data_IF_228600139471
#
_entry.id   IF_228600139471
#
_cell.length_a   1.000
_cell.length_b   1.000
_cell.length_c   1.000
_cell.angle_alpha   90.00
_cell.angle_beta   90.00
_cell.angle_gamma   90.00
#
_symmetry.space_group_name_H-M   'P 1'
#
loop_
_entity.id
_entity.type
_entity.pdbx_description
1 polymer ?
#
# COMPACT_ATOMS: atom_id res chain seq x y z
N UNK A 1 17.95 33.23 32.71
CA UNK A 1 18.42 32.10 32.44
C UNK A 1 17.28 31.24 31.93
N UNK A 2 17.28 31.00 30.89
CA UNK A 2 16.43 29.56 30.13
C UNK A 2 17.03 28.32 30.09
N UNK A 3 16.68 27.46 30.84
CA UNK A 3 17.14 25.87 30.44
C UNK A 3 16.60 25.38 29.12
N UNK A 4 17.70 25.52 28.00
CA UNK A 4 16.98 24.57 26.83
C UNK A 4 16.65 23.02 27.20
N UNK A 5 15.87 22.37 27.41
CA UNK A 5 15.71 21.01 27.17
C UNK A 5 15.84 20.50 25.60
N UNK A 6 17.25 19.78 25.58
CA UNK A 6 17.49 18.99 24.05
C UNK A 6 16.93 17.84 24.64
N UNK A 7 15.52 17.51 23.56
CA UNK A 7 15.09 15.89 23.53
C UNK A 7 16.08 15.47 22.42
N UNK A 8 16.61 14.83 23.09
CA UNK A 8 17.39 13.60 22.79
C UNK A 8 16.51 12.21 21.99
N UNK A 9 16.11 12.31 20.94
CA UNK A 9 15.36 11.06 20.00
C UNK A 9 16.54 10.09 19.80
N UNK A 10 16.54 9.27 20.90
CA UNK A 10 17.22 7.93 21.01
C UNK A 10 16.44 7.26 20.00
N UNK A 11 17.09 6.59 18.54
CA UNK A 11 16.85 6.10 18.10
C UNK A 11 17.20 4.34 18.33
N UNK A 12 16.32 4.23 19.21
CA UNK A 12 16.57 2.39 19.43
C UNK A 12 17.22 1.68 17.87
N UNK A 13 18.40 1.30 17.65
CA UNK A 13 18.62 0.60 16.40
C UNK A 13 18.85 -0.64 17.97
N UNK A 14 17.98 -1.74 17.37
CA UNK A 14 17.99 -2.86 18.13
C UNK A 14 19.36 -3.62 17.40
N UNK A 15 20.48 -3.40 17.71
CA UNK A 15 21.35 -4.43 17.51
C UNK A 15 21.31 -5.89 17.57
N UNK A 16 21.19 -6.42 16.69
CA UNK A 16 20.57 -8.17 16.09
C UNK A 16 22.58 -8.48 16.39
N UNK A 17 22.85 -9.51 17.17
CA UNK A 17 23.90 -9.59 17.13
C UNK A 17 24.10 -10.70 16.01
N UNK A 18 25.22 -9.85 14.92
CA UNK A 18 25.86 -10.10 13.18
C UNK A 18 26.71 -10.90 13.58
N UNK A 19 26.29 -11.94 13.74
CA UNK A 19 27.53 -13.61 14.35
C UNK A 19 27.15 -13.99 13.07
N UNK A 20 28.33 -13.76 12.40
CA UNK A 20 28.84 -14.31 10.91
C UNK A 20 27.98 -15.80 10.38
N UNK A 21 26.86 -14.70 9.83
CA UNK A 21 26.02 -15.31 9.17
C UNK A 21 26.48 -15.82 7.47
N UNK A 22 26.83 -16.70 7.21
CA UNK A 22 26.54 -17.13 5.93
C UNK A 22 25.76 -17.34 5.03
N UNK A 23 25.83 -15.84 4.29
CA UNK A 23 24.52 -15.28 3.72
C UNK A 23 24.20 -16.11 2.85
N UNK A 24 23.20 -17.10 2.34
CA UNK A 24 22.87 -17.85 1.88
C UNK A 24 21.60 -17.21 0.72
N UNK A 25 22.06 -16.53 -0.05
CA UNK A 25 20.90 -15.79 -1.04
C UNK A 25 19.88 -16.69 -1.97
N UNK A 26 18.41 -16.68 -1.81
CA UNK A 26 18.42 -17.44 -2.87
C UNK A 26 17.38 -16.32 -4.34
N UNK A 27 17.33 -16.62 -5.22
CA UNK A 27 16.70 -16.05 -5.96
C UNK A 27 15.22 -16.47 -6.60
N UNK A 28 14.96 -17.46 -6.48
CA UNK A 28 13.89 -18.74 -6.86
C UNK A 28 12.91 -19.20 -6.40
N UNK A 29 12.47 -18.58 -5.02
CA UNK A 29 10.81 -18.78 -3.92
C UNK A 29 11.00 -17.21 -3.27
N UNK A 30 10.62 -16.27 -3.98
CA UNK A 30 10.27 -14.77 -2.93
C UNK A 30 8.94 -15.10 -2.43
N UNK A 31 8.57 -14.44 -1.65
CA UNK A 31 7.58 -14.09 -0.87
C UNK A 31 6.87 -13.40 -0.52
N UNK A 32 6.06 -13.20 -1.95
CA UNK A 32 4.75 -11.62 -2.00
C UNK A 32 3.95 -11.91 -1.15
N UNK A 33 4.13 -10.86 0.21
CA UNK A 33 2.97 -11.27 1.18
C UNK A 33 3.30 -10.04 1.81
N UNK A 34 2.47 -9.04 1.67
CA UNK A 34 2.06 -7.55 2.26
C UNK A 34 2.61 -6.69 1.21
N UNK A 35 2.82 -6.63 0.32
CA UNK A 35 2.94 -6.16 -0.92
C UNK A 35 1.55 -5.69 -1.64
N UNK A 36 1.90 -4.48 -2.55
CA UNK A 36 0.86 -4.01 -3.21
C UNK A 36 0.11 -4.35 -4.77
N UNK A 37 -0.51 -5.00 -4.70
CA UNK A 37 -1.91 -5.34 -5.73
C UNK A 37 -1.89 -4.63 -6.90
N UNK A 38 -1.95 -4.53 -8.27
CA UNK A 38 -2.40 -4.17 -9.39
C UNK A 38 -3.76 -4.46 -9.37
N UNK A 39 -4.91 -3.25 -10.42
CA UNK A 39 -5.94 -3.28 -10.46
C UNK A 39 -6.60 -2.38 -11.65
N UNK A 40 -7.78 -2.72 -11.77
CA UNK A 40 -8.22 -2.23 -12.83
C UNK A 40 -9.77 -1.51 -12.10
N UNK A 41 -10.24 -0.07 -11.95
CA UNK A 41 -11.34 -0.14 -11.31
C UNK A 41 -12.38 0.41 -11.90
N UNK A 42 -13.68 0.04 -12.34
CA UNK A 42 -14.66 1.35 -12.62
C UNK A 42 -15.35 1.63 -11.27
N UNK A 43 -16.17 2.94 -11.73
CA UNK A 43 -16.78 3.76 -10.52
C UNK A 43 -17.59 4.55 -11.02
N UNK A 44 -19.27 4.16 -10.84
CA UNK A 44 -20.45 4.96 -10.80
C UNK A 44 -20.36 6.14 -10.04
N UNK A 45 -19.57 6.28 -8.83
CA UNK A 45 -19.28 7.85 -8.66
C UNK A 45 -19.19 9.05 -9.26
N UNK A 46 -19.46 10.20 -9.46
CA UNK A 46 -19.29 11.38 -9.32
C UNK A 46 -18.21 11.83 -7.96
N UNK A 47 -16.48 11.84 -8.52
CA UNK A 47 -16.12 13.17 -8.56
C UNK A 47 -15.86 14.55 -7.98
N UNK A 48 -16.20 15.10 -7.12
CA UNK A 48 -16.47 16.26 -7.73
C UNK A 48 -14.73 17.15 -7.01
N UNK A 49 -14.34 17.54 -8.71
CA UNK A 49 -13.22 18.11 -8.91
C UNK A 49 -13.37 20.07 -7.97
N UNK A 50 -12.94 20.20 -7.08
CA UNK A 50 -13.07 21.48 -6.80
C UNK A 50 -12.49 22.67 -7.80
N UNK A 51 -13.25 23.20 -8.27
CA UNK A 51 -12.34 24.52 -8.85
C UNK A 51 -13.49 24.36 -10.45
N UNK A 52 -14.21 23.53 -10.81
CA UNK A 52 -15.04 23.83 -11.46
C UNK A 52 -16.35 23.41 -11.62
N UNK A 53 -17.20 25.17 -11.73
CA UNK A 53 -18.40 25.14 -11.31
C UNK A 53 -19.32 23.97 -12.21
N UNK A 54 -18.89 23.06 -12.99
CA UNK A 54 -19.30 22.76 -14.45
C UNK A 54 -19.53 21.30 -14.25
N UNK A 55 -20.07 20.61 -13.11
CA UNK A 55 -20.64 19.57 -13.01
C UNK A 55 -19.57 18.66 -12.33
N UNK A 56 -20.41 17.35 -11.68
CA UNK A 56 -19.47 16.44 -10.62
C UNK A 56 -18.75 15.40 -11.81
N UNK A 57 -17.65 15.85 -12.42
CA UNK A 57 -17.18 14.32 -13.20
C UNK A 57 -17.35 12.67 -12.58
N UNK A 58 -17.77 12.43 -13.24
CA UNK A 58 -17.92 10.91 -12.90
C UNK A 58 -16.46 9.97 -13.45
N UNK A 59 -15.85 9.26 -12.07
CA UNK A 59 -14.74 8.40 -12.52
C UNK A 59 -15.17 7.25 -12.86
N UNK A 60 -15.10 7.40 -14.36
CA UNK A 60 -15.23 6.31 -15.33
C UNK A 60 -14.43 4.96 -14.87
N UNK A 61 -12.69 5.08 -15.33
CA UNK A 61 -11.72 4.10 -14.81
C UNK A 61 -10.68 4.68 -13.77
N UNK A 62 -10.11 3.93 -13.04
CA UNK A 62 -8.76 4.05 -12.40
C UNK A 62 -8.09 2.47 -12.44
N UNK A 63 -6.38 2.60 -12.56
CA UNK A 63 -6.23 1.55 -12.46
C UNK A 63 -5.01 1.84 -12.11
N UNK A 64 -4.20 0.51 -11.03
CA UNK A 64 -2.45 0.73 -10.41
C UNK A 64 -2.48 -0.46 -10.99
N UNK A 65 -0.67 -0.57 -11.78
CA UNK A 65 0.17 -1.23 -11.81
C UNK A 65 1.03 -1.12 -11.03
N UNK A 66 1.53 -2.19 -10.17
CA UNK A 66 2.48 -2.42 -9.05
C UNK A 66 2.62 -3.87 -9.88
N UNK A 67 4.62 -3.68 -10.01
CA UNK A 67 5.38 -4.89 -10.48
C UNK A 67 6.11 -4.92 -9.39
N UNK A 68 6.09 -6.28 -8.42
CA UNK A 68 6.95 -6.39 -7.56
C UNK A 68 8.07 -7.56 -7.82
N UNK A 69 9.52 -6.50 -8.21
CA UNK A 69 10.74 -7.07 -8.50
C UNK A 69 11.26 -7.51 -7.40
N UNK A 70 11.54 -8.83 -7.08
CA UNK A 70 12.70 -8.97 -5.59
C UNK A 70 13.68 -8.79 -6.19
N UNK A 71 14.49 -8.33 -5.29
CA UNK A 71 16.03 -8.49 -5.37
C UNK A 71 16.37 -9.70 -4.42
N UNK A 72 17.81 -9.91 -4.72
CA UNK A 72 18.08 -11.87 -3.92
C UNK A 72 17.54 -11.42 -2.37
N UNK A 73 17.08 -12.33 -1.63
CA UNK A 73 16.57 -12.48 -0.42
C UNK A 73 17.55 -13.47 0.33
N UNK A 74 17.39 -13.29 1.83
CA UNK A 74 17.83 -14.33 2.24
C UNK A 74 16.65 -15.11 3.47
N UNK A 75 17.05 -16.45 3.48
CA UNK A 75 16.07 -17.06 4.55
C UNK A 75 16.82 -17.77 5.60
N UNK A 76 16.23 -17.83 6.69
CA UNK A 76 17.40 -18.54 7.88
C UNK A 76 15.46 -18.92 8.68
N UNK A 77 16.70 -20.68 8.88
CA UNK A 77 15.69 -21.43 9.81
C UNK A 77 14.40 -22.14 8.99
N UNK A 78 13.45 -22.49 9.36
CA UNK A 78 12.46 -23.31 9.30
C UNK A 78 11.02 -23.34 9.55
N UNK A 79 10.19 -23.14 8.41
CA UNK A 79 8.58 -22.41 9.06
C UNK A 79 7.94 -23.13 9.81
N UNK A 80 8.33 -25.09 10.11
CA UNK A 80 8.06 -25.58 11.27
C UNK A 80 8.55 -25.58 11.89
N UNK A 81 9.54 -25.16 12.63
CA UNK A 81 10.13 -24.94 13.74
C UNK A 81 9.67 -24.10 14.68
N UNK A 82 10.50 -24.37 16.00
CA UNK A 82 9.94 -23.61 16.83
C UNK A 82 10.07 -21.85 17.05
N UNK A 83 11.27 -21.55 15.88
CA UNK A 83 11.45 -20.33 16.05
C UNK A 83 10.82 -19.40 14.64
N UNK A 84 10.45 -20.66 13.87
CA UNK A 84 9.77 -20.25 12.98
C UNK A 84 10.95 -19.96 11.53
N UNK A 85 11.14 -19.00 10.27
CA UNK A 85 11.33 -19.14 9.12
C UNK A 85 12.02 -17.65 9.56
N UNK A 86 12.82 -16.82 9.52
CA UNK A 86 12.94 -15.15 8.77
C UNK A 86 13.67 -15.12 7.95
N UNK A 87 13.08 -14.07 7.04
CA UNK A 87 12.74 -13.92 5.45
C UNK A 87 13.32 -12.67 5.34
N UNK A 88 14.20 -12.08 5.23
CA UNK A 88 14.82 -10.74 4.99
C UNK A 88 14.93 -10.44 2.77
N UNK A 89 14.19 -9.36 2.52
CA UNK A 89 13.92 -9.38 1.43
C UNK A 89 14.10 -7.87 0.85
N UNK A 90 14.58 -7.48 -0.42
CA UNK A 90 14.24 -6.14 -0.72
C UNK A 90 13.43 -6.22 -2.18
N UNK A 91 12.61 -5.08 -1.95
CA UNK A 91 11.28 -5.53 -3.41
C UNK A 91 11.70 -3.89 -4.30
N UNK A 92 11.73 -4.31 -5.50
CA UNK A 92 11.62 -2.33 -6.23
C UNK A 92 10.16 -2.85 -7.07
N UNK A 93 9.16 -1.88 -6.44
CA UNK A 93 7.98 -1.46 -7.25
C UNK A 93 7.76 -0.03 -8.02
N UNK A 94 8.25 -0.02 -9.00
CA UNK A 94 7.47 0.92 -9.80
C UNK A 94 5.92 0.91 -9.92
N UNK A 95 5.22 1.90 -8.80
CA UNK A 95 3.57 1.92 -8.86
C UNK A 95 3.50 2.99 -9.98
N UNK A 96 2.13 2.65 -10.79
CA UNK A 96 1.67 3.73 -11.48
C UNK A 96 0.03 3.84 -11.36
N UNK A 97 -0.51 4.92 -10.96
CA UNK A 97 -1.95 4.54 -10.93
C UNK A 97 -2.45 6.01 -12.05
N UNK A 98 -3.76 5.73 -12.88
CA UNK A 98 -4.54 6.38 -13.71
C UNK A 98 -5.32 6.19 -13.54
N UNK A 99 -5.89 7.66 -13.47
CA UNK A 99 -7.19 7.79 -13.41
C UNK A 99 -8.50 8.56 -14.72
N UNK A 100 -9.59 8.13 -15.21
CA UNK A 100 -10.19 8.73 -16.35
C UNK A 100 -11.76 9.19 -15.42
N UNK A 101 -11.91 10.44 -16.11
CA UNK A 101 -12.86 10.75 -15.79
C UNK A 101 -13.80 10.91 -16.88
N UNK A 102 -15.46 11.33 -17.02
CA UNK A 102 -16.09 11.19 -17.78
C UNK A 102 -16.42 12.68 -18.68
N UNK A 103 -15.69 13.24 -19.14
CA UNK A 103 -15.62 14.34 -19.51
C UNK A 103 -14.68 14.58 -21.10
N UNK A 104 -15.20 15.28 -21.97
CA UNK A 104 -15.71 15.24 -23.61
C UNK A 104 -13.39 15.46 -23.84
N UNK A 105 -13.43 16.43 -23.20
CA UNK A 105 -11.61 16.95 -23.22
C UNK A 105 -11.09 16.91 -22.27
N UNK A 106 -9.57 16.16 -22.14
CA UNK A 106 -8.41 15.97 -21.17
C UNK A 106 -9.24 14.98 -20.04
N UNK A 107 -9.51 14.04 -20.31
CA UNK A 107 -10.33 12.97 -19.14
C UNK A 107 -9.44 12.36 -18.44
N UNK A 108 -8.04 12.16 -18.76
CA UNK A 108 -6.69 11.65 -18.25
C UNK A 108 -6.39 12.99 -16.89
N UNK A 109 -6.71 12.31 -15.93
CA UNK A 109 -5.80 12.94 -15.21
C UNK A 109 -4.24 12.54 -15.04
N UNK A 110 -3.50 13.77 -14.59
CA UNK A 110 -1.89 13.11 -14.63
C UNK A 110 -1.71 12.42 -13.29
N UNK A 111 -0.88 11.28 -14.23
CA UNK A 111 -0.35 9.70 -13.62
C UNK A 111 -0.18 10.06 -12.04
N UNK A 112 -0.01 9.51 -11.11
CA UNK A 112 0.74 9.14 -9.81
C UNK A 112 1.91 8.20 -10.46
N UNK A 113 3.13 8.20 -10.30
CA UNK A 113 4.59 7.57 -10.06
C UNK A 113 4.83 7.56 -9.04
N UNK A 114 4.54 6.46 -8.09
CA UNK A 114 5.00 5.67 -7.23
C UNK A 114 6.32 4.44 -6.99
N UNK A 115 7.25 5.15 -7.49
CA UNK A 115 8.38 4.39 -6.98
C UNK A 115 8.36 3.59 -5.60
N UNK A 116 8.78 2.90 -5.53
CA UNK A 116 9.50 2.50 -3.70
C UNK A 116 10.54 1.00 -3.85
N UNK A 117 11.22 1.23 -2.99
CA UNK A 117 11.92 0.16 -2.65
C UNK A 117 11.51 -0.28 -1.18
N UNK A 118 11.05 -1.59 -0.76
CA UNK A 118 10.70 -1.91 0.23
C UNK A 118 11.86 -3.25 1.01
N UNK A 119 12.50 -2.73 1.80
CA UNK A 119 13.19 -3.58 2.62
C UNK A 119 12.00 -4.53 3.62
N UNK A 120 12.09 -5.94 3.59
CA UNK A 120 11.22 -6.78 4.29
C UNK A 120 11.75 -7.77 4.87
N UNK A 121 11.19 -7.54 6.42
CA UNK A 121 11.43 -8.49 7.71
C UNK A 121 9.83 -9.26 7.86
N UNK A 122 10.29 -10.59 7.14
CA UNK A 122 9.19 -11.53 7.70
C UNK A 122 9.84 -12.57 8.68
N UNK A 123 8.62 -12.67 9.99
CA UNK A 123 8.97 -14.35 10.37
C UNK A 123 8.23 -15.09 9.63
N UNK A 124 7.90 -16.02 9.89
CA UNK A 124 6.78 -17.21 9.08
C UNK A 124 6.86 -18.29 10.30
N UNK A 125 5.27 -19.04 10.84
CA UNK A 125 5.28 -19.79 11.69
C UNK A 125 4.26 -21.05 11.42
N UNK A 126 4.37 -21.93 11.13
CA UNK A 126 3.53 -22.77 10.67
C UNK A 126 3.15 -24.18 12.00
N UNK A 127 2.30 -24.69 12.20
CA UNK A 127 1.76 -25.61 12.75
C UNK A 127 0.98 -26.39 12.85
N UNK A 128 1.01 -27.53 13.30
CA UNK A 128 -0.05 -28.49 13.38
C UNK A 128 -0.86 -28.64 14.83
N UNK A 129 -1.59 -29.12 14.73
CA UNK A 129 -2.35 -29.40 15.86
C UNK A 129 -3.62 -30.74 16.09
N UNK A 130 -3.83 -31.56 16.81
CA UNK A 130 -4.53 -32.80 16.49
C UNK A 130 -4.54 -33.67 15.36
N UNK A 131 -3.34 -34.40 15.50
CA UNK A 131 -2.49 -35.32 15.21
C UNK A 131 -2.71 -34.82 13.47
N UNK A 132 -2.42 -33.59 13.05
CA UNK A 132 -2.13 -33.22 11.71
C UNK A 132 -3.54 -32.93 11.09
N UNK A 133 -4.60 -32.82 11.82
CA UNK A 133 -6.12 -32.10 11.27
C UNK A 133 -6.55 -31.24 11.30
N UNK A 134 -5.53 -30.36 12.04
CA UNK A 134 -5.97 -28.49 12.30
C UNK A 134 -4.79 -28.53 11.90
N UNK A 135 -4.61 -26.95 10.61
CA UNK A 135 -3.41 -26.12 10.21
C UNK A 135 -3.58 -25.04 11.54
N UNK A 136 -2.22 -24.31 11.74
CA UNK A 136 -1.90 -22.98 11.89
C UNK A 136 -0.92 -22.41 10.94
N UNK A 137 -0.82 -21.19 11.22
CA UNK A 137 -0.06 -19.97 10.51
C UNK A 137 -0.02 -18.61 10.85
N UNK A 138 1.20 -18.59 11.12
CA UNK A 138 1.57 -17.09 11.82
C UNK A 138 2.51 -16.45 10.48
N UNK A 139 2.15 -14.80 9.94
CA UNK A 139 3.37 -13.99 9.49
C UNK A 139 3.26 -12.96 10.14
N UNK A 140 4.27 -12.48 10.53
CA UNK A 140 4.48 -11.02 11.41
C UNK A 140 5.77 -10.63 10.19
N UNK A 141 5.40 -9.28 10.25
CA UNK A 141 6.16 -8.50 9.11
C UNK A 141 6.65 -7.04 9.50
N UNK A 142 7.84 -6.99 9.41
CA UNK A 142 8.14 -4.91 9.04
C UNK A 142 8.61 -4.70 7.52
N UNK A 143 8.06 -4.08 7.34
CA UNK A 143 8.31 -2.96 5.65
C UNK A 143 9.01 -1.80 6.38
N UNK A 144 10.15 -1.40 5.26
CA UNK A 144 10.60 -0.46 5.49
C UNK A 144 10.86 0.23 4.37
N UNK A 145 10.00 1.25 4.11
CA UNK A 145 10.07 1.89 2.21
C UNK A 145 10.61 3.09 2.54
N UNK A 146 11.21 3.03 1.08
CA UNK A 146 11.33 4.59 0.53
C UNK A 146 11.27 4.39 -0.79
N UNK A 147 10.59 5.40 -1.03
CA UNK A 147 9.70 5.52 -2.20
C UNK A 147 10.12 7.53 -2.67
N UNK A 148 9.81 7.32 -3.75
CA UNK A 148 8.91 8.88 -4.44
C UNK A 148 7.74 8.90 -5.02
N UNK A 149 6.59 10.11 -4.62
CA UNK A 149 5.39 10.38 -4.90
C UNK A 149 5.94 11.66 -6.35
N UNK A 150 5.56 11.20 -7.72
CA UNK A 150 4.94 12.42 -8.40
C UNK A 150 3.94 12.27 -9.49
N UNK A 151 3.44 13.31 -9.79
CA UNK A 151 2.51 13.09 -11.03
C UNK A 151 3.18 14.04 -12.40
N UNK A 152 4.25 13.86 -12.52
CA UNK A 152 5.32 14.11 -13.49
C UNK A 152 4.44 15.66 -14.52
N UNK A 153 4.30 16.65 -13.65
CA UNK A 153 3.49 17.46 -14.42
C UNK A 153 4.85 18.98 -14.04
N UNK A 154 4.85 19.39 -14.95
CA UNK A 154 5.68 20.64 -15.07
C UNK A 154 5.12 22.40 -14.61
N UNK A 155 4.05 22.49 -14.09
CA UNK A 155 3.06 23.63 -14.54
C UNK A 155 3.32 24.22 -12.63
N UNK A 156 3.26 25.45 -12.17
CA UNK A 156 3.15 25.68 -10.73
C UNK A 156 2.42 24.79 -10.12
N UNK A 157 2.67 24.84 -8.67
CA UNK A 157 1.50 23.81 -7.60
C UNK A 157 0.54 24.42 -7.27
N UNK A 158 0.24 25.95 -7.15
CA UNK A 158 -0.74 27.26 -6.78
C UNK A 158 -1.28 27.70 -7.96
N UNK A 159 -2.70 27.69 -8.07
CA UNK A 159 -3.19 27.84 -9.70
C UNK A 159 -3.22 29.68 -9.41
N UNK A 160 -2.81 29.90 -8.97
CA UNK A 160 -2.65 31.62 -8.86
C UNK A 160 -1.25 31.91 -9.30
N UNK A 161 -0.29 30.96 -9.23
CA UNK A 161 1.58 31.26 -9.51
C UNK A 161 1.19 31.15 -10.79
N UNK A 162 2.46 32.32 -11.53
CA UNK A 162 2.52 32.23 -12.92
C UNK A 162 3.84 31.67 -13.50
N UNK A 163 4.34 31.18 -13.96
CA UNK A 163 5.50 30.56 -15.05
C UNK A 163 5.46 29.17 -14.99
N UNK A 164 6.29 28.41 -15.66
CA UNK A 164 6.48 26.76 -15.84
C UNK A 164 7.92 26.81 -15.27
N UNK A 165 8.40 27.98 -14.49
CA UNK A 165 9.66 27.03 -14.20
C UNK A 165 10.01 26.67 -12.69
N UNK A 166 10.38 25.89 -11.98
CA UNK A 166 10.78 25.38 -10.66
C UNK A 166 10.62 26.68 -9.48
N UNK A 167 11.09 27.55 -9.75
CA UNK A 167 10.84 28.84 -9.53
C UNK A 167 9.67 29.98 -9.53
N UNK A 168 8.42 28.85 -9.65
CA UNK A 168 7.12 29.31 -9.44
C UNK A 168 6.96 30.56 -8.32
N UNK A 169 6.73 31.62 -8.25
CA UNK A 169 6.72 32.56 -7.47
C UNK A 169 5.41 32.80 -6.32
N UNK A 170 5.09 32.48 -5.32
CA UNK A 170 3.75 32.76 -4.28
C UNK A 170 3.52 33.71 -4.61
N UNK A 171 1.95 33.69 -5.15
CA UNK A 171 0.97 34.87 -4.99
C UNK A 171 0.87 34.95 -3.35
N UNK A 172 0.28 36.34 -2.78
CA UNK A 172 -0.09 36.34 -2.31
C UNK A 172 -1.38 35.55 -1.97
N UNK A 173 -1.86 34.05 -0.73
CA UNK A 173 -2.41 33.09 -1.06
C UNK A 173 -1.98 31.85 -1.51
N UNK A 174 -2.11 30.76 -0.65
CA UNK A 174 -1.58 29.67 -1.54
C UNK A 174 -2.45 28.42 -1.88
N UNK A 175 -4.13 29.04 -1.82
CA UNK A 175 -5.00 27.98 -2.63
C UNK A 175 -5.93 29.14 -3.38
N UNK A 176 -6.20 28.21 -4.44
CA UNK A 176 -6.41 26.64 -4.98
C UNK A 176 -5.58 26.49 -5.55
N UNK A 177 -4.97 25.02 -5.48
CA UNK A 177 -4.28 23.90 -6.16
C UNK A 177 -4.63 24.43 -7.74
N UNK A 178 -3.56 24.04 -8.39
CA UNK A 178 -3.34 23.98 -9.70
C UNK A 178 -3.57 22.53 -10.02
N UNK A 179 -4.56 21.95 -10.38
CA UNK A 179 -5.76 20.30 -10.14
C UNK A 179 -5.46 19.92 -11.60
N UNK A 180 -4.97 21.10 -12.77
CA UNK A 180 -4.61 20.32 -14.17
C UNK A 180 -3.38 20.32 -14.30
N UNK A 181 -2.69 21.21 -14.26
CA UNK A 181 -1.19 20.94 -14.66
C UNK A 181 -0.37 21.67 -13.53
N UNK A 182 -0.30 21.63 -12.50
CA UNK A 182 0.23 21.66 -11.03
C UNK A 182 1.45 20.57 -10.85
N UNK A 183 2.85 20.78 -10.86
CA UNK A 183 3.53 19.59 -10.59
C UNK A 183 3.51 19.26 -8.86
N UNK A 184 3.08 18.25 -8.58
CA UNK A 184 3.42 17.45 -7.26
C UNK A 184 4.58 16.55 -7.26
N UNK A 185 5.57 16.94 -6.07
CA UNK A 185 6.34 15.84 -5.95
C UNK A 185 6.92 15.77 -4.35
N UNK A 186 6.78 14.32 -4.07
CA UNK A 186 7.68 14.20 -2.53
C UNK A 186 8.07 13.14 -2.29
N UNK A 187 9.71 13.06 -1.29
CA UNK A 187 10.04 11.74 -1.23
C UNK A 187 9.15 11.14 0.13
N UNK A 188 9.30 10.17 0.45
CA UNK A 188 9.07 9.83 1.52
C UNK A 188 9.61 7.90 2.04
N UNK A 189 9.16 8.33 3.19
CA UNK A 189 9.32 7.19 4.05
C UNK A 189 8.59 6.58 5.26
N UNK A 190 8.36 5.14 4.74
CA UNK A 190 7.38 4.73 5.63
C UNK A 190 8.04 3.35 6.31
N UNK A 191 7.27 3.12 7.44
CA UNK A 191 7.80 1.87 8.12
C UNK A 191 5.83 1.41 8.39
N UNK A 192 6.15 0.21 8.09
CA UNK A 192 4.39 -1.17 8.32
C UNK A 192 5.05 -2.08 9.39
N UNK A 193 3.86 -2.35 10.22
CA UNK A 193 4.29 -3.22 11.02
C UNK A 193 2.84 -4.26 10.47
N UNK A 194 2.99 -5.12 10.23
CA UNK A 194 1.86 -6.68 9.89
C UNK A 194 2.03 -7.71 10.27
N UNK A 195 0.76 -8.21 10.42
CA UNK A 195 0.78 -9.25 11.09
C UNK A 195 -0.59 -10.18 10.17
N UNK A 196 -0.39 -11.32 10.16
CA UNK A 196 -1.37 -12.00 9.93
C UNK A 196 -1.31 -13.66 10.18
N UNK A 197 -2.53 -14.03 10.89
CA UNK A 197 -2.75 -15.61 11.52
C UNK A 197 -4.29 -16.72 10.91
N UNK A 198 -3.45 -17.40 10.39
CA UNK A 198 -4.52 -18.73 10.49
C UNK A 198 -5.04 -19.44 11.52
N UNK A 199 -6.28 -19.06 11.65
CA UNK A 199 -7.06 -19.85 12.51
C UNK A 199 -7.97 -21.43 11.63
N UNK A 200 -8.10 -22.77 12.37
CA UNK A 200 -9.40 -22.73 11.49
C UNK A 200 -9.01 -23.71 10.44
N UNK A 201 -7.53 -24.12 10.18
CA UNK A 201 -7.47 -24.74 9.21
C UNK A 201 -7.75 -25.97 9.01
N UNK A 202 -8.81 -26.31 7.87
CA UNK A 202 -8.97 -28.09 7.58
C UNK A 202 -8.26 -28.69 6.51
N UNK A 203 -7.20 -29.17 6.03
CA UNK A 203 -6.77 -29.51 5.16
C UNK A 203 -7.85 -30.50 3.95
N UNK A 204 -8.57 -31.37 4.78
CA UNK A 204 -9.32 -31.77 4.27
C UNK A 204 -10.38 -31.33 3.19
N UNK A 205 -11.22 -30.38 4.30
CA UNK A 205 -12.01 -29.42 3.25
C UNK A 205 -11.50 -28.04 2.67
N UNK A 206 -10.28 -28.54 2.77
CA UNK A 206 -9.65 -26.57 1.99
C UNK A 206 -9.95 -25.57 2.17
N UNK A 207 -10.88 -25.01 3.88
CA UNK A 207 -11.07 -24.85 4.66
C UNK A 207 -9.92 -23.87 5.58
N UNK A 208 -9.98 -22.54 5.89
CA UNK A 208 -9.45 -21.99 6.31
C UNK A 208 -10.04 -20.58 6.66
N UNK A 209 -9.85 -20.07 7.94
CA UNK A 209 -9.93 -18.78 8.31
C UNK A 209 -8.46 -18.16 8.77
N UNK A 210 -8.13 -16.59 8.26
CA UNK A 210 -7.51 -15.65 8.31
C UNK A 210 -8.06 -14.44 9.00
N UNK A 211 -7.43 -14.24 9.60
CA UNK A 211 -7.58 -12.49 10.20
C UNK A 211 -5.62 -11.85 10.15
N UNK A 212 -5.94 -10.57 10.02
CA UNK A 212 -4.80 -10.05 9.56
C UNK A 212 -4.87 -8.64 10.30
N UNK A 213 -3.72 -7.91 10.40
CA UNK A 213 -3.55 -6.60 10.98
C UNK A 213 -2.70 -5.98 10.31
N UNK A 214 -2.55 -4.25 10.03
CA UNK A 214 -1.39 -3.61 9.79
C UNK A 214 -1.80 -1.94 10.88
N UNK A 215 -0.66 -1.62 10.80
CA UNK A 215 -0.09 -0.11 11.27
C UNK A 215 0.80 0.26 10.35
N UNK A 216 1.11 1.61 10.19
CA UNK A 216 1.68 2.14 9.26
C UNK A 216 2.28 3.49 9.32
N UNK A 217 3.15 4.15 9.34
CA UNK A 217 3.44 5.28 9.97
C UNK A 217 4.46 5.76 8.50
N UNK A 218 3.85 7.02 7.71
CA UNK A 218 4.41 7.59 6.65
C UNK A 218 5.11 9.18 6.98
N UNK A 219 6.01 9.57 6.54
CA UNK A 219 6.75 10.91 6.67
C UNK A 219 7.05 11.19 5.11
N UNK A 220 6.39 12.18 4.66
CA UNK A 220 7.00 13.02 3.30
C UNK A 220 8.50 13.87 3.74
N UNK A 221 9.14 13.83 2.51
CA UNK A 221 10.52 14.49 2.93
C UNK A 221 11.19 15.22 1.95
N UNK A 222 11.75 16.10 2.41
CA UNK A 222 12.27 17.54 1.15
C UNK A 222 14.01 17.03 0.78
N UNK A 223 14.02 15.63 1.47
CA UNK A 223 15.37 15.19 0.95
C UNK A 223 15.77 15.09 -0.54
N UNK A 224 16.59 15.60 -1.10
CA UNK A 224 17.09 14.66 -2.39
C UNK A 224 16.23 15.46 -3.78
N UNK A 225 16.66 15.35 -4.88
CA UNK A 225 15.46 15.02 -6.01
C UNK A 225 14.29 14.98 -5.91
N UNK A 226 12.92 15.96 -6.61
CA UNK A 226 11.71 15.81 -5.81
C UNK A 226 11.36 15.46 -4.85
N UNK A 227 11.65 16.20 -3.73
CA UNK A 227 11.24 16.19 -2.82
C UNK A 227 10.33 17.46 -2.53
N UNK A 228 9.57 17.44 -1.05
CA UNK A 228 8.27 18.45 -1.15
C UNK A 228 9.15 19.83 -1.09
N UNK A 229 8.72 20.66 -1.31
CA UNK A 229 8.61 21.89 -0.88
C UNK A 229 8.29 22.57 0.32
N UNK A 230 8.88 23.28 1.36
CA UNK A 230 7.95 23.62 2.78
C UNK A 230 6.88 24.43 2.22
N UNK A 231 6.33 25.17 1.36
CA UNK A 231 5.23 25.43 1.58
C UNK A 231 4.12 24.19 0.42
N UNK A 232 4.39 23.33 -0.73
CA UNK A 232 3.62 22.26 -0.87
C UNK A 232 3.31 21.39 0.59
N UNK A 233 4.56 21.18 1.84
CA UNK A 233 4.00 20.73 2.63
C UNK A 233 3.38 21.04 3.68
N UNK A 234 3.38 22.03 4.18
CA UNK A 234 1.80 23.12 5.01
C UNK A 234 0.36 22.82 4.37
N UNK A 235 0.55 22.67 3.02
CA UNK A 235 -0.89 22.17 2.40
C UNK A 235 -0.86 20.74 2.64
N UNK A 236 0.02 19.63 1.82
CA UNK A 236 -0.14 18.27 2.12
C UNK A 236 0.11 17.59 3.24
N UNK A 237 0.64 18.07 3.72
CA UNK A 237 0.94 17.33 5.47
C UNK A 237 2.37 17.14 5.36
N UNK A 238 2.86 16.77 6.77
CA UNK A 238 4.14 16.13 6.84
C UNK A 238 4.22 14.43 6.96
N UNK A 239 2.58 13.58 6.62
CA UNK A 239 2.82 12.26 6.55
C UNK A 239 1.49 11.95 6.91
N UNK A 240 1.05 10.36 6.92
CA UNK A 240 0.26 9.79 7.43
C UNK A 240 0.17 8.69 8.37
N UNK A 241 -0.08 8.37 8.99
CA UNK A 241 -0.26 7.31 10.25
C UNK A 241 -2.05 6.56 9.52
N UNK A 242 -1.76 5.28 10.10
CA UNK A 242 -2.75 4.36 9.39
C UNK A 242 -2.98 2.94 10.07
N UNK A 243 -3.70 2.15 9.95
CA UNK A 243 -4.29 1.17 10.84
C UNK A 243 -5.23 0.21 9.65
N UNK A 244 -4.47 -1.19 9.45
CA UNK A 244 -5.74 -1.55 8.36
C UNK A 244 -6.21 -3.08 9.54
N UNK A 245 -7.49 -3.46 9.10
CA UNK A 245 -7.70 -4.92 9.13
C UNK A 245 -8.10 -5.83 8.35
N UNK A 246 -8.12 -6.84 8.18
CA UNK A 246 -8.65 -7.84 7.33
C UNK A 246 -9.09 -9.36 8.04
N UNK A 247 -10.00 -9.61 7.14
CA UNK A 247 -10.30 -11.24 7.20
C UNK A 247 -10.49 -12.16 5.78
N UNK A 248 -9.94 -13.20 6.21
CA UNK A 248 -9.82 -13.70 5.08
C UNK A 248 -10.52 -15.43 5.57
N UNK A 249 -11.25 -16.07 4.18
CA UNK A 249 -12.09 -17.03 4.27
C UNK A 249 -11.35 -18.31 2.90
N UNK A 250 -11.12 -19.15 3.33
CA UNK A 250 -10.94 -20.41 2.02
C UNK A 250 -12.31 -20.96 2.53
N UNK A 251 -12.26 -21.34 1.16
CA UNK A 251 -13.85 -22.36 1.05
C UNK A 251 -13.59 -23.17 -0.41
N UNK A 252 -13.47 -24.27 -0.50
CA UNK A 252 -13.34 -24.90 -1.49
C UNK A 252 -12.19 -24.66 -2.56
N UNK A 253 -11.06 -24.02 -2.26
CA UNK A 253 -9.88 -23.63 -2.96
C UNK A 253 -10.31 -22.03 -3.53
N UNK A 254 -11.77 -21.99 -3.16
CA UNK A 254 -11.72 -20.05 -3.61
C UNK A 254 -11.31 -19.03 -2.44
N UNK A 255 -10.92 -17.92 -2.65
CA UNK A 255 -10.79 -17.11 -1.55
C UNK A 255 -11.55 -16.19 -1.00
N UNK A 256 -12.01 -15.40 -0.57
CA UNK A 256 -13.00 -14.04 0.37
C UNK A 256 -11.43 -13.66 0.96
N UNK A 257 -11.89 -12.04 0.39
CA UNK A 257 -11.18 -10.96 1.46
C UNK A 257 -12.44 -10.17 1.78
N UNK A 258 -11.61 -9.35 2.97
CA UNK A 258 -13.01 -8.35 3.66
C UNK A 258 -11.85 -7.68 3.88
N UNK A 259 -11.68 -6.49 4.02
CA UNK A 259 -10.33 -5.44 4.49
C UNK A 259 -11.33 -3.85 4.95
N UNK A 260 -10.41 -3.29 6.12
CA UNK A 260 -11.06 -2.06 6.31
C UNK A 260 -9.37 -1.54 6.43
N UNK A 261 -9.16 -0.13 6.25
CA UNK A 261 -8.02 0.86 6.35
C UNK A 261 -8.66 2.09 6.97
N UNK A 262 -7.66 2.47 7.71
CA UNK A 262 -8.15 4.10 8.08
C UNK A 262 -6.68 5.00 7.96
N UNK A 263 -6.70 5.64 7.39
CA UNK A 263 -5.77 6.60 7.40
C UNK A 263 -5.62 7.84 7.72
N UNK A 264 -4.94 8.58 8.53
CA UNK A 264 -4.95 9.88 9.65
C UNK A 264 -3.57 10.92 9.08
N UNK A 265 -3.84 12.04 8.19
CA UNK A 265 -2.88 12.87 7.85
C UNK A 265 -2.58 13.70 9.03
N UNK A 266 -1.33 14.00 9.39
CA UNK A 266 -0.77 14.83 10.40
C UNK A 266 0.18 15.81 9.44
N UNK A 267 0.73 16.93 10.57
CA UNK A 267 0.82 17.82 10.04
C UNK A 267 0.03 19.35 10.14
N UNK A 268 0.55 20.79 9.35
CA UNK A 268 0.11 21.46 8.41
C UNK A 268 -0.89 20.88 7.64
N UNK A 269 -1.82 20.89 7.26
CA UNK A 269 -3.06 20.30 6.08
C UNK A 269 -4.24 21.46 6.73
N UNK A 270 -4.67 21.34 5.53
CA UNK A 270 -6.51 22.39 5.47
C UNK A 270 -7.51 20.88 5.93
N UNK A 271 -7.19 19.94 5.11
CA UNK A 271 -7.78 18.76 5.93
C UNK A 271 -7.56 18.31 6.39
N UNK A 272 -7.58 17.72 7.58
CA UNK A 272 -7.15 16.76 8.55
C UNK A 272 -8.34 15.53 8.48
N UNK A 273 -8.93 15.52 7.69
CA UNK A 273 -10.02 14.34 7.80
C UNK A 273 -9.66 12.77 7.67
N UNK A 274 -9.68 11.88 8.43
CA UNK A 274 -9.61 10.07 8.19
C UNK A 274 -10.05 10.24 6.70
N UNK A 275 -9.89 9.07 5.83
CA UNK A 275 -9.60 8.74 5.08
C UNK A 275 -9.87 7.00 5.40
N UNK A 276 -11.57 6.16 5.16
CA UNK A 276 -11.48 5.17 5.21
C UNK A 276 -11.54 4.62 4.24
N UNK A 277 -11.32 3.37 4.39
CA UNK A 277 -11.25 1.83 2.78
C UNK A 277 -11.72 0.53 3.37
N UNK A 278 -12.77 0.32 2.91
CA UNK A 278 -13.55 -1.01 2.99
C UNK A 278 -13.35 -1.64 1.81
N UNK A 279 -12.79 -2.56 1.81
CA UNK A 279 -13.04 -3.80 0.06
C UNK A 279 -13.09 -5.09 0.58
N UNK A 280 -13.88 -5.19 -0.65
CA UNK A 280 -14.27 -7.10 -0.75
C UNK A 280 -13.25 -7.67 -1.69
N UNK A 281 -13.04 -8.88 -1.76
CA UNK A 281 -12.20 -9.37 -2.82
C UNK A 281 -12.49 -10.57 -2.90
N UNK A 282 -12.90 -11.53 -3.74
CA UNK A 282 -13.26 -12.56 -4.00
C UNK A 282 -12.23 -12.64 -5.37
N UNK A 283 -11.08 -14.16 -5.11
CA UNK A 283 -10.10 -14.94 -5.73
C UNK A 283 -10.77 -16.39 -5.76
N UNK A 284 -11.06 -16.49 -7.27
CA UNK A 284 -11.52 -17.81 -7.84
C UNK A 284 -10.44 -18.44 -7.73
N UNK A 285 -10.56 -20.29 -7.72
CA UNK A 285 -9.47 -20.99 -7.81
C UNK A 285 -8.83 -21.10 -8.99
N UNK A 286 -10.09 -21.06 -10.53
CA UNK A 286 -9.68 -20.99 -11.60
C UNK A 286 -9.10 -20.26 -12.01
N UNK A 287 -9.26 -18.58 -11.54
CA UNK A 287 -8.47 -17.53 -12.15
C UNK A 287 -7.11 -17.43 -11.39
N UNK A 288 -6.17 -17.92 -11.20
CA UNK A 288 -5.14 -17.43 -10.51
C UNK A 288 -4.82 -16.74 -10.82
N UNK A 289 -4.54 -16.10 -9.32
CA UNK A 289 -3.88 -14.51 -9.51
C UNK A 289 -4.87 -13.45 -9.55
N UNK A 290 -5.79 -13.56 -10.37
CA UNK A 290 -7.22 -12.26 -10.53
C UNK A 290 -7.79 -12.67 -9.29
N UNK A 291 -8.77 -11.40 -8.63
CA UNK A 291 -9.80 -11.15 -8.16
C UNK A 291 -10.87 -10.04 -8.65
N UNK A 292 -11.70 -10.53 -8.09
CA UNK A 292 -12.87 -9.66 -8.44
C UNK A 292 -13.11 -8.76 -7.27
N UNK A 293 -13.16 -7.45 -7.40
CA UNK A 293 -12.71 -6.49 -5.92
C UNK A 293 -14.02 -5.59 -6.11
N UNK A 294 -15.03 -5.56 -4.62
CA UNK A 294 -15.57 -4.01 -4.75
C UNK A 294 -14.85 -3.52 -3.60
N UNK A 295 -14.53 -2.14 -3.30
CA UNK A 295 -14.27 -1.16 -2.66
C UNK A 295 -15.03 0.14 -2.68
N UNK A 296 -15.46 0.90 -1.46
CA UNK A 296 -15.53 1.74 -0.98
C UNK A 296 -14.65 3.25 0.10
N UNK A 297 -14.24 3.52 -0.71
CA UNK A 297 -13.69 4.86 -0.15
C UNK A 297 -14.65 6.26 0.27
N UNK A 298 -14.05 6.67 1.71
CA UNK A 298 -14.58 7.55 1.94
C UNK A 298 -13.53 8.92 2.78
N UNK A 299 -13.30 9.87 2.14
CA UNK A 299 -12.48 10.79 3.19
C UNK A 299 -11.89 11.66 2.28
N UNK A 300 -10.71 11.91 2.58
CA UNK A 300 -8.93 12.80 1.36
C UNK A 300 -8.75 11.61 0.07
N UNK A 301 -9.07 12.40 -0.96
CA UNK A 301 -8.27 12.16 -2.11
C UNK A 301 -6.96 11.14 -2.08
N UNK A 302 -6.79 10.83 -2.33
CA UNK A 302 -5.41 9.69 -2.33
C UNK A 302 -4.41 10.05 -3.66
N UNK A 303 -5.10 10.75 -4.42
CA UNK A 303 -5.09 10.69 -5.43
C UNK A 303 -3.96 12.19 -5.85
N UNK A 304 -3.21 12.22 -6.54
CA UNK A 304 -1.54 13.47 -6.17
C UNK A 304 -2.27 14.27 -6.00
N UNK A 305 -2.45 15.74 -6.73
CA UNK A 305 -2.34 16.74 -6.63
C UNK A 305 -4.28 17.10 -5.92
N UNK A 306 -4.69 15.79 -6.17
CA UNK A 306 -6.21 16.25 -5.57
C UNK A 306 -6.86 15.70 -4.16
N UNK A 307 -5.54 15.76 -3.63
CA UNK A 307 -5.40 15.45 -2.19
C UNK A 307 -6.12 16.27 -0.96
N UNK A 308 -6.47 17.47 -1.68
CA UNK A 308 -7.50 18.32 -0.77
C UNK A 308 -9.19 18.06 -0.96
N UNK A 309 -9.20 17.15 -2.34
CA UNK A 309 -10.73 17.02 -2.28
C UNK A 309 -11.22 16.31 -1.00
N UNK A 310 -12.84 15.70 -1.19
CA UNK A 310 -13.60 14.75 -0.30
C UNK A 310 -13.83 13.63 -1.36
N UNK A 311 -13.60 12.66 -1.61
CA UNK A 311 -14.31 11.80 -2.13
C UNK A 311 -14.62 10.94 -1.19
N UNK A 312 -16.37 10.24 -2.43
CA UNK A 312 -17.24 9.25 -1.46
C UNK A 312 -17.12 8.32 -3.10
N UNK A 313 -16.37 7.74 -3.12
CA UNK A 313 -16.10 6.15 -4.14
C UNK A 313 -16.65 5.07 -3.84
N UNK A 314 -17.32 4.32 -4.62
CA UNK A 314 -17.44 3.23 -5.04
C UNK A 314 -17.00 2.55 -6.11
N UNK A 315 -16.34 1.88 -6.01
CA UNK A 315 -15.47 1.14 -6.92
C UNK A 315 -15.68 -0.54 -7.18
N UNK A 316 -15.65 -1.27 -8.82
CA UNK A 316 -15.71 -2.42 -8.39
C UNK A 316 -14.55 -2.70 -9.60
N UNK A 317 -14.13 -4.04 -9.55
CA UNK A 317 -12.84 -4.19 -10.21
C UNK A 317 -12.15 -5.16 -10.21
N UNK A 318 -10.74 -5.93 -11.76
CA UNK A 318 -10.18 -6.88 -11.12
C UNK A 318 -8.73 -6.51 -10.15
N UNK A 319 -8.55 -7.20 -9.58
CA UNK A 319 -7.27 -7.15 -9.05
C UNK A 319 -6.36 -8.51 -9.43
N UNK A 320 -5.20 -7.97 -9.13
CA UNK A 320 -4.39 -9.18 -9.82
C UNK A 320 -2.62 -8.76 -9.28
N UNK A 321 -1.97 -9.54 -9.21
CA UNK A 321 -0.58 -9.93 -8.52
C UNK A 321 0.20 -9.88 -9.74
N UNK A 322 0.88 -9.12 -9.88
CA UNK A 322 2.32 -8.88 -11.13
C UNK A 322 3.44 -8.94 -10.29
N UNK A 323 4.03 -10.68 -10.25
CA UNK A 323 4.82 -11.45 -9.58
C UNK A 323 4.69 -12.65 -8.77
N UNK A 324 5.55 -13.11 -8.02
CA UNK A 324 5.49 -14.16 -7.74
C UNK A 324 4.18 -14.25 -6.37
N UNK A 325 2.94 -15.39 -6.77
CA UNK A 325 2.04 -15.08 -5.25
C UNK A 325 2.44 -15.87 -4.15
N UNK A 326 2.55 -15.90 -3.19
CA UNK A 326 2.09 -16.14 -2.11
C UNK A 326 0.67 -17.07 -1.69
N UNK A 327 0.94 -18.32 -1.03
CA UNK A 327 0.02 -18.82 -0.96
C UNK A 327 0.18 -19.47 0.54
N UNK A 328 -1.14 -18.93 1.36
CA UNK A 328 -0.85 -19.27 2.90
C UNK A 328 -1.26 -20.70 3.22
N UNK A 329 -1.57 -21.34 2.54
CA UNK A 329 -2.23 -22.76 2.87
C UNK A 329 -0.60 -23.41 1.51
N UNK A 330 -0.17 -24.67 2.74
CA UNK A 330 0.78 -25.46 1.54
C UNK A 330 0.70 -25.87 0.46
N UNK A 331 1.12 -25.80 -0.57
CA UNK A 331 1.22 -26.70 -1.58
C UNK A 331 1.04 -27.91 -1.53
N UNK A 332 1.64 -28.95 -0.54
CA UNK A 332 0.77 -30.48 -0.12
C UNK A 332 -0.46 -30.41 0.32
N UNK A 333 -1.40 -29.46 0.04
CA UNK A 333 -2.84 -29.81 0.83
C UNK A 333 -3.27 -29.89 -0.65
N UNK A 334 -2.99 -29.97 -1.78
CA UNK A 334 -3.58 -29.79 -2.97
C UNK A 334 -3.18 -31.38 -3.39
N UNK A 335 -2.08 -32.03 -2.75
CA UNK A 335 -1.77 -33.32 -3.09
C UNK A 335 -2.08 -34.39 -2.66
N UNK A 336 -2.21 -34.06 -1.56
CA UNK A 336 -3.00 -35.41 -0.62
C UNK A 336 -3.98 -35.93 -0.90
N UNK A 337 -3.69 -37.30 -1.29
CA UNK A 337 -4.55 -38.04 -2.42
C UNK A 337 -5.69 -38.60 -1.09
N UNK A 338 -7.10 -38.10 -2.55
CA UNK A 338 -8.45 -38.69 -1.74
C UNK A 338 -8.39 -39.73 -1.07
N UNK A 339 -8.76 -40.05 0.45
CA UNK A 339 -8.46 -41.25 1.05
C UNK A 339 -9.94 -42.03 0.13
N UNK A 340 -9.51 -42.79 -0.76
CA UNK A 340 -10.65 -43.56 -1.25
C UNK A 340 -11.27 -44.53 0.40
#
# INVERSE_FOLDING_TARGET
MGRIVQLQTGLIVVAWPLTSLAWNWEFDKPINLFLDNSYIAFSPSPIKVNGDPRSPAGLIFESQIASNFFLPHYRDGEIDSPSGEYVLSAVLTPLTQLRMLNEQSSPVIPPSFKPKVTFQLLRLKQWTLNEGKEYRFSAIGTNLIVGHYSNGQAGCFFANQTGTDPNCVPAHGQLPLNEVSGSFSTNYGRIELLARYLFDGNPVEQAAWIVGGSAELDRNSDFGPGGISTDQSRVYGKGHFGFGAAGERYLSGNRWVTSVALSFPFGETPRQEPTVTVEATFISRVLSGFGFFARYVNGQDYYNILFLEHVVLWQFGLSFQLGPGFRALPVDLETLPSSK
#
